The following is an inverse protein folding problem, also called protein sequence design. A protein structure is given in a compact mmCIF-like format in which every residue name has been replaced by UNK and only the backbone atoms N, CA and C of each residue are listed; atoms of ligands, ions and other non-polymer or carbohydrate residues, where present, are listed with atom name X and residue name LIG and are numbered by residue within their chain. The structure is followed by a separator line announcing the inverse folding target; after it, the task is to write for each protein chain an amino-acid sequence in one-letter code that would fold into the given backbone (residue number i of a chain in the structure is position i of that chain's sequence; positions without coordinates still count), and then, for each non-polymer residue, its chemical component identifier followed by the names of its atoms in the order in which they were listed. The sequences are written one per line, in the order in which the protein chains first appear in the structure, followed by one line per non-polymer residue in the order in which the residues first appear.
data_IF_862963357858
#
_entry.id   IF_862963357858
#
_cell.length_a   1.000
_cell.length_b   1.000
_cell.length_c   1.000
_cell.angle_alpha   90.00
_cell.angle_beta   90.00
_cell.angle_gamma   90.00
#
_symmetry.space_group_name_H-M   'P 1'
#
loop_
_entity.id
_entity.type
_entity.pdbx_description
1 polymer ?
#
# COMPACT_ATOMS: atom_id res chain seq x y z
N UNK A 1 -2.63 3.51 -33.60
CA UNK A 1 -2.52 4.97 -32.75
C UNK A 1 -1.03 4.64 -32.28
N UNK A 2 0.33 5.63 -32.36
CA UNK A 2 1.25 5.16 -31.79
C UNK A 2 1.03 5.18 -30.13
N UNK A 3 1.48 4.68 -29.82
CA UNK A 3 1.46 4.27 -28.17
C UNK A 3 2.49 5.43 -27.45
N UNK A 4 2.01 5.98 -26.29
CA UNK A 4 3.02 7.46 -25.72
C UNK A 4 3.79 6.74 -24.71
N UNK A 5 4.82 5.53 -24.84
CA UNK A 5 5.39 5.53 -24.21
C UNK A 5 6.63 5.48 -24.29
N UNK A 6 7.43 5.53 -22.93
CA UNK A 6 8.93 6.53 -22.48
C UNK A 6 9.76 5.15 -22.31
N UNK A 7 10.98 4.89 -22.79
CA UNK A 7 11.82 3.76 -23.03
C UNK A 7 12.91 4.37 -22.89
N UNK A 8 13.31 4.79 -21.47
CA UNK A 8 14.96 4.87 -21.67
C UNK A 8 16.17 4.25 -21.96
N UNK A 9 16.96 5.21 -21.87
CA UNK A 9 18.19 4.31 -22.50
C UNK A 9 18.96 2.75 -21.59
N UNK A 10 18.44 3.66 -20.33
CA UNK A 10 18.99 1.75 -19.90
C UNK A 10 17.85 0.68 -20.09
N UNK A 11 16.55 0.96 -19.83
CA UNK A 11 15.95 -0.39 -20.11
C UNK A 11 15.97 -0.29 -21.95
N UNK A 12 16.61 0.24 -22.68
CA UNK A 12 16.91 0.11 -24.18
C UNK A 12 18.43 -0.85 -24.09
N UNK A 13 19.06 -0.38 -23.27
CA UNK A 13 20.41 -1.24 -23.34
C UNK A 13 20.12 -2.42 -22.59
N UNK A 14 19.16 -2.78 -21.95
CA UNK A 14 19.19 -4.36 -21.53
C UNK A 14 17.90 -5.06 -22.16
N UNK A 15 16.96 -4.57 -23.00
CA UNK A 15 16.06 -5.30 -23.57
C UNK A 15 16.93 -5.08 -25.10
N UNK A 16 17.32 -4.53 -25.69
CA UNK A 16 17.87 -4.49 -26.91
C UNK A 16 17.19 -3.65 -27.81
N UNK A 17 17.82 -2.69 -28.84
CA UNK A 17 17.30 -1.81 -29.82
C UNK A 17 16.06 -2.52 -30.78
N UNK A 18 15.85 -3.65 -30.97
CA UNK A 18 14.73 -4.15 -31.58
C UNK A 18 13.43 -4.32 -31.06
N UNK A 19 13.81 -5.12 -29.49
CA UNK A 19 12.90 -4.71 -28.90
C UNK A 19 12.03 -3.48 -28.08
N UNK A 20 13.18 -2.80 -27.91
CA UNK A 20 12.51 -1.45 -27.90
C UNK A 20 12.02 -0.86 -29.06
N UNK A 21 12.39 -0.99 -30.27
CA UNK A 21 11.44 -0.51 -31.20
C UNK A 21 9.88 -1.10 -31.68
N UNK A 22 10.15 -2.12 -31.64
CA UNK A 22 8.90 -3.05 -31.30
C UNK A 22 8.12 -2.64 -30.23
N UNK A 23 8.46 -2.35 -29.06
CA UNK A 23 7.90 -1.83 -27.74
C UNK A 23 6.98 -0.50 -28.00
N UNK A 24 7.91 0.84 -29.03
CA UNK A 24 7.72 2.21 -29.53
C UNK A 24 6.66 1.74 -30.76
N UNK A 25 6.63 0.96 -31.66
CA UNK A 25 5.97 0.27 -32.81
C UNK A 25 4.00 0.07 -32.20
N UNK A 26 4.43 -0.38 -30.56
CA UNK A 26 3.10 -0.93 -29.76
C UNK A 26 2.55 -2.36 -30.23
N UNK A 27 4.01 -2.99 -30.98
CA UNK A 27 3.39 -4.41 -31.21
C UNK A 27 3.41 -5.45 -29.23
N UNK A 28 4.32 -5.34 -28.35
CA UNK A 28 4.39 -5.82 -27.56
C UNK A 28 4.17 -4.93 -26.53
N UNK A 29 3.62 -3.60 -26.34
CA UNK A 29 3.05 -2.84 -25.25
C UNK A 29 1.74 -3.19 -25.10
N UNK A 30 1.22 -3.71 -24.26
CA UNK A 30 -0.16 -3.56 -23.61
C UNK A 30 -1.22 -2.72 -23.81
N UNK A 31 -2.15 -2.69 -23.81
CA UNK A 31 -2.96 -1.49 -24.63
C UNK A 31 -3.42 -1.01 -22.83
N UNK A 32 -4.41 -1.82 -22.21
CA UNK A 32 -4.74 -1.82 -20.84
C UNK A 32 -3.56 -2.34 -19.76
N UNK A 33 -2.95 -1.76 -19.02
CA UNK A 33 -2.21 -2.30 -17.63
C UNK A 33 -2.48 -1.86 -16.08
N UNK A 34 -1.96 -2.34 -15.20
CA UNK A 34 -2.02 -2.27 -13.88
C UNK A 34 -0.44 -1.14 -13.49
N UNK A 35 -0.41 0.04 -13.31
CA UNK A 35 0.84 0.90 -13.10
C UNK A 35 1.18 0.27 -11.82
N UNK A 36 2.38 -0.24 -12.23
CA UNK A 36 3.11 -1.03 -11.00
C UNK A 36 3.68 0.37 -9.98
N UNK A 37 3.31 1.36 -9.76
CA UNK A 37 3.68 2.01 -8.59
C UNK A 37 2.17 2.51 -7.40
N UNK A 38 1.45 2.52 -8.44
CA UNK A 38 0.07 2.65 -7.84
C UNK A 38 -1.13 1.84 -7.91
N UNK A 39 -0.81 0.71 -8.74
CA UNK A 39 -2.20 -0.23 -8.90
C UNK A 39 -3.28 0.42 -9.41
N UNK A 40 -3.46 1.41 -10.13
CA UNK A 40 -4.23 2.19 -10.86
C UNK A 40 -4.27 1.53 -12.02
N UNK A 41 -5.42 1.15 -13.01
CA UNK A 41 -5.54 0.69 -14.41
C UNK A 41 -4.86 2.23 -15.40
N UNK A 42 -3.87 2.30 -16.20
CA UNK A 42 -3.89 2.96 -17.39
C UNK A 42 -4.07 2.43 -18.99
N UNK A 43 -3.75 3.21 -19.51
CA UNK A 43 -4.00 2.76 -21.15
C UNK A 43 -2.82 3.27 -21.98
N UNK A 44 -2.05 2.45 -22.38
CA UNK A 44 -0.94 3.45 -23.13
C UNK A 44 -1.44 3.82 -24.37
N UNK A 45 -2.52 3.76 -24.72
CA UNK A 45 -3.26 4.68 -26.09
C UNK A 45 -3.25 5.81 -25.68
N UNK A 46 -4.34 6.31 -24.41
CA UNK A 46 -4.58 7.67 -23.91
C UNK A 46 -3.73 8.09 -23.33
N UNK A 47 -2.50 7.99 -22.28
CA UNK A 47 -1.74 8.64 -21.39
C UNK A 47 -0.22 8.31 -21.69
N UNK A 48 0.46 9.14 -21.14
CA UNK A 48 1.93 8.91 -21.14
C UNK A 48 2.26 7.72 -20.26
N UNK A 49 3.14 6.79 -20.50
CA UNK A 49 3.45 5.62 -19.61
C UNK A 49 4.57 5.16 -19.48
N UNK A 50 5.08 4.90 -18.42
CA UNK A 50 6.86 4.30 -18.38
C UNK A 50 7.09 3.21 -18.66
N UNK A 51 8.36 2.99 -19.11
CA UNK A 51 8.54 1.25 -19.00
C UNK A 51 9.45 1.21 -17.72
N UNK A 52 9.28 0.61 -16.90
CA UNK A 52 9.91 -0.04 -15.64
C UNK A 52 10.39 -1.91 -16.00
N UNK A 53 12.01 -2.19 -15.91
CA UNK A 53 12.34 -3.19 -16.11
C UNK A 53 13.12 -4.09 -15.32
N UNK A 54 12.27 -4.69 -14.56
CA UNK A 54 12.55 -5.26 -12.91
C UNK A 54 14.01 -6.37 -13.11
N UNK A 55 15.14 -6.37 -13.14
CA UNK A 55 16.30 -7.62 -13.48
C UNK A 55 16.73 -8.42 -12.18
N UNK A 56 16.71 -9.25 -12.23
CA UNK A 56 17.13 -9.97 -11.34
C UNK A 56 17.91 -10.86 -11.66
N UNK A 57 18.90 -11.71 -11.15
CA UNK A 57 20.29 -12.68 -11.56
C UNK A 57 19.68 -13.33 -12.26
N UNK A 58 18.26 -13.93 -13.26
CA UNK A 58 18.49 -15.05 -13.80
C UNK A 58 17.36 -14.66 -14.77
N UNK A 59 16.29 -13.59 -13.88
CA UNK A 59 14.98 -13.01 -14.87
C UNK A 59 14.74 -11.89 -14.81
N UNK A 60 14.47 -11.01 -16.15
CA UNK A 60 14.34 -9.39 -16.21
C UNK A 60 12.56 -9.61 -16.46
N UNK A 61 11.88 -8.54 -15.99
CA UNK A 61 10.32 -8.25 -16.20
C UNK A 61 10.38 -7.31 -16.53
N UNK A 62 9.44 -7.12 -17.52
CA UNK A 62 9.09 -5.92 -18.32
C UNK A 62 7.36 -5.12 -17.24
N UNK A 63 7.47 -4.46 -17.20
CA UNK A 63 6.18 -3.47 -16.03
C UNK A 63 6.18 -2.29 -17.08
N UNK A 64 4.87 -1.83 -16.69
CA UNK A 64 4.61 -0.16 -16.96
C UNK A 64 3.81 0.82 -15.74
N UNK A 65 4.15 1.62 -15.88
CA UNK A 65 3.75 3.04 -14.98
C UNK A 65 3.34 4.41 -15.67
N UNK A 66 2.25 4.64 -14.85
CA UNK A 66 2.35 6.10 -15.54
C UNK A 66 3.32 7.19 -15.29
N UNK A 67 3.66 7.60 -16.15
CA UNK A 67 4.86 8.36 -16.32
C UNK A 67 4.91 9.78 -15.10
N UNK A 68 4.04 10.03 -14.33
CA UNK A 68 3.86 10.63 -13.42
C UNK A 68 4.20 10.03 -11.48
N UNK A 69 4.07 8.75 -12.18
CA UNK A 69 4.03 7.93 -10.71
C UNK A 69 5.63 7.21 -10.42
N UNK A 70 6.37 7.46 -11.88
CA UNK A 70 7.67 6.40 -12.05
C UNK A 70 8.10 6.85 -13.32
N UNK A 71 9.81 7.35 -13.47
CA UNK A 71 10.08 7.05 -14.61
C UNK A 71 10.78 6.19 -15.63
N UNK A 72 10.75 6.11 -16.83
CA UNK A 72 11.41 4.83 -17.08
C UNK A 72 12.31 4.81 -16.85
N UNK A 73 13.37 3.59 -16.29
CA UNK A 73 14.06 3.19 -15.67
C UNK A 73 14.41 1.19 -15.61
N UNK A 74 15.33 1.17 -14.91
CA UNK A 74 16.18 -0.20 -14.24
C UNK A 74 15.88 -0.33 -13.13
N UNK A 75 15.44 -1.62 -12.67
CA UNK A 75 15.07 -1.61 -10.80
C UNK A 75 15.86 -2.85 -10.78
N UNK A 76 17.11 -3.13 -9.97
CA UNK A 76 17.42 -4.35 -9.62
C UNK A 76 16.89 -5.20 -8.29
N UNK A 77 16.51 -6.09 -8.30
CA UNK A 77 15.91 -7.07 -7.49
C UNK A 77 16.45 -8.35 -7.12
N UNK A 78 16.07 -8.76 -6.17
CA UNK A 78 16.43 -10.12 -5.29
C UNK A 78 15.35 -10.98 -6.59
N UNK A 79 15.52 -12.29 -6.91
CA UNK A 79 15.06 -13.46 -7.85
C UNK A 79 13.54 -13.39 -7.12
N UNK A 80 13.77 -13.98 -5.56
CA UNK A 80 12.47 -14.10 -4.45
C UNK A 80 11.81 -12.61 -4.76
N UNK A 81 12.19 -11.48 -4.89
CA UNK A 81 11.25 -10.27 -5.16
C UNK A 81 11.03 -10.26 -6.54
N UNK A 82 11.02 -10.56 -7.48
CA UNK A 82 10.90 -10.85 -8.63
C UNK A 82 9.72 -11.45 -8.87
N UNK A 83 10.21 -12.67 -8.31
CA UNK A 83 8.76 -14.03 -8.68
C UNK A 83 7.27 -13.17 -8.33
N UNK A 84 7.59 -12.72 -7.27
CA UNK A 84 6.15 -11.91 -5.94
C UNK A 84 5.71 -10.92 -6.99
N UNK A 85 6.68 -10.44 -8.13
CA UNK A 85 5.98 -9.23 -8.74
C UNK A 85 5.43 -10.22 -10.11
N UNK A 86 5.66 -10.84 -10.39
CA UNK A 86 5.39 -11.91 -12.15
C UNK A 86 4.09 -12.56 -11.63
N UNK A 87 4.41 -13.42 -10.52
CA UNK A 87 2.75 -13.87 -9.78
C UNK A 87 1.08 -12.94 -9.84
N UNK A 88 1.56 -11.48 -9.66
CA UNK A 88 0.79 -10.44 -9.22
C UNK A 88 0.42 -9.54 -10.81
N UNK A 89 1.42 -10.25 -11.95
CA UNK A 89 1.54 -9.73 -13.48
C UNK A 89 0.37 -10.64 -14.00
N UNK A 90 0.86 -11.87 -14.06
CA UNK A 90 -0.01 -13.19 -14.86
C UNK A 90 -1.20 -13.03 -14.46
N UNK A 91 -2.34 -12.20 -14.23
CA UNK A 91 -3.79 -12.48 -13.45
C UNK A 91 -4.82 -12.39 -15.04
N UNK A 92 -3.77 -12.26 -16.09
CA UNK A 92 -4.73 -11.71 -17.34
C UNK A 92 -4.49 -12.36 -18.49
N UNK A 93 -3.71 -13.55 -18.34
CA UNK A 93 -4.13 -14.80 -19.22
C UNK A 93 -4.26 -16.46 -19.25
N UNK A 94 -5.18 -16.90 -18.64
CA UNK A 94 -4.88 -17.94 -19.15
C UNK A 94 -6.62 -19.06 -18.31
N UNK A 95 -7.58 -19.16 -19.24
CA UNK A 95 -8.33 -19.54 -18.97
C UNK A 95 -7.75 -21.21 -19.32
N UNK A 96 -7.72 -22.30 -18.26
CA UNK A 96 -8.36 -23.98 -18.31
C UNK A 96 -7.39 -24.43 -17.31
N UNK A 97 -8.07 -24.76 -15.88
CA UNK A 97 -8.11 -26.04 -15.30
C UNK A 97 -6.42 -26.41 -14.76
N UNK A 98 -6.45 -26.35 -13.63
CA UNK A 98 -5.74 -26.78 -12.57
C UNK A 98 -5.43 -26.58 -11.49
N UNK A 99 -5.99 -27.42 -10.19
CA UNK A 99 -6.30 -26.83 -8.91
C UNK A 99 -4.88 -26.71 -8.27
N UNK A 100 -4.52 -25.48 -8.16
CA UNK A 100 -3.27 -25.13 -7.32
C UNK A 100 -3.41 -24.59 -6.55
N UNK A 101 -3.21 -25.09 -4.98
CA UNK A 101 -2.98 -24.56 -3.57
C UNK A 101 -2.73 -22.88 -3.86
N UNK A 102 -3.42 -21.96 -3.46
CA UNK A 102 -3.41 -20.58 -3.74
C UNK A 102 -2.52 -20.52 -2.05
N UNK A 103 -1.39 -20.54 -2.16
CA UNK A 103 -0.53 -19.74 -1.35
C UNK A 103 -1.55 -18.86 -0.35
N UNK A 104 -1.38 -17.89 0.67
CA UNK A 104 -1.90 -16.89 1.42
C UNK A 104 -1.81 -15.83 0.71
N UNK A 105 -2.70 -14.65 -0.45
CA UNK A 105 -2.08 -13.83 -0.90
C UNK A 105 -1.69 -12.66 0.00
N UNK A 106 -0.67 -12.04 0.16
CA UNK A 106 -0.83 -11.22 1.40
C UNK A 106 -1.57 -9.87 0.75
N UNK A 107 -2.40 -9.50 2.16
CA UNK A 107 -3.47 -8.32 2.03
C UNK A 107 -2.56 -7.16 1.64
N UNK A 108 -2.86 -5.81 1.13
CA UNK A 108 -2.13 -4.78 0.33
C UNK A 108 -2.89 -4.10 0.84
N UNK A 109 -2.17 -3.57 2.32
CA UNK A 109 -2.97 -2.23 2.87
C UNK A 109 -2.75 -0.42 2.20
N UNK A 110 -3.53 0.31 2.34
CA UNK A 110 -3.08 1.81 1.89
C UNK A 110 -2.79 2.21 3.18
N UNK A 111 -2.33 3.59 3.27
CA UNK A 111 -1.69 3.73 4.59
C UNK A 111 -1.61 5.32 3.98
N UNK A 112 -2.84 6.35 5.05
CA UNK A 112 -2.15 7.82 4.64
C UNK A 112 -1.94 8.29 6.22
N UNK A 113 -1.48 8.92 6.10
CA UNK A 113 -0.82 10.02 7.25
C UNK A 113 -1.32 11.28 6.95
N UNK A 114 -2.15 11.83 8.46
CA UNK A 114 -2.36 13.13 8.58
C UNK A 114 -2.57 13.60 9.81
N UNK A 115 -3.25 14.77 10.29
CA UNK A 115 -3.47 15.23 11.58
C UNK A 115 -4.66 15.03 11.59
N UNK A 116 -5.31 14.30 12.97
CA UNK A 116 -6.98 14.39 13.91
C UNK A 116 -7.04 15.61 14.77
N UNK A 117 -7.77 16.48 14.33
CA UNK A 117 -8.55 17.13 16.04
C UNK A 117 -9.25 16.53 16.93
N UNK A 118 -8.72 16.08 17.71
CA UNK A 118 -9.45 15.64 19.22
C UNK A 118 -9.68 16.54 20.38
N UNK A 119 -10.40 16.58 21.23
CA UNK A 119 -10.70 17.27 22.10
C UNK A 119 -9.89 18.53 21.86
N UNK A 120 -9.73 19.00 20.79
CA UNK A 120 -8.94 20.65 20.48
C UNK A 120 -7.79 20.64 20.43
N UNK A 121 -7.11 19.41 20.68
CA UNK A 121 -5.58 19.38 20.16
C UNK A 121 -5.22 18.43 18.50
N UNK A 122 -3.91 18.36 17.95
CA UNK A 122 -4.05 17.96 16.79
C UNK A 122 -3.16 16.51 17.63
N UNK A 123 -3.68 15.13 17.37
CA UNK A 123 -3.22 14.12 16.94
C UNK A 123 -2.56 13.89 15.53
N UNK A 124 -1.16 12.88 15.92
CA UNK A 124 -0.51 12.02 14.77
C UNK A 124 -1.57 11.28 13.86
N UNK A 125 -2.42 10.58 13.52
CA UNK A 125 -2.79 9.38 12.79
C UNK A 125 -2.27 8.84 11.44
N UNK A 126 -2.42 7.75 11.56
CA UNK A 126 -2.56 6.85 10.61
C UNK A 126 -3.54 6.16 9.97
N UNK A 127 -4.30 6.17 8.66
CA UNK A 127 -5.46 5.48 8.42
C UNK A 127 -5.61 4.50 7.56
N UNK A 128 -5.84 3.17 7.66
CA UNK A 128 -5.27 1.83 7.37
C UNK A 128 -6.62 1.77 6.35
N UNK A 129 -6.41 1.15 4.79
CA UNK A 129 -7.74 0.54 3.82
C UNK A 129 -6.94 -0.18 3.30
N UNK A 130 -7.24 -1.69 3.37
CA UNK A 130 -6.78 -2.52 2.47
C UNK A 130 -7.23 -1.82 0.77
N UNK A 131 -6.90 -2.71 0.02
CA UNK A 131 -6.99 -2.38 -1.35
C UNK A 131 -8.05 -3.19 -2.12
N UNK A 132 -8.41 -4.40 -1.10
CA UNK A 132 -9.73 -5.42 -1.58
C UNK A 132 -10.34 -5.86 -0.20
N UNK A 133 -11.35 -6.67 -0.19
CA UNK A 133 -12.09 -7.05 0.67
C UNK A 133 -11.11 -7.67 1.47
N UNK A 134 -10.47 -8.10 2.72
CA UNK A 134 -9.93 -9.17 3.60
C UNK A 134 -11.05 -10.33 3.72
N UNK A 135 -10.35 -11.75 3.56
CA UNK A 135 -10.95 -12.93 3.92
C UNK A 135 -10.06 -13.55 4.94
N UNK A 136 -10.48 -14.23 5.99
CA UNK A 136 -9.74 -14.96 7.00
C UNK A 136 -8.95 -16.36 5.81
N UNK A 137 -7.71 -16.28 5.92
CA UNK A 137 -7.14 -17.48 4.95
C UNK A 137 -7.88 -19.02 5.39
N UNK A 138 -8.22 -19.83 4.27
CA UNK A 138 -9.07 -20.68 4.54
C UNK A 138 -10.84 -20.85 4.37
N UNK A 139 -11.27 -19.79 4.53
CA UNK A 139 -12.41 -19.10 3.89
C UNK A 139 -12.88 -18.95 2.51
N UNK A 140 -13.95 -19.96 2.91
CA UNK A 140 -15.22 -19.59 1.47
C UNK A 140 -15.75 -18.61 1.04
N UNK A 141 -15.91 -17.47 2.44
CA UNK A 141 -16.98 -16.64 2.53
C UNK A 141 -16.82 -15.32 1.82
N UNK A 142 -17.73 -14.52 0.92
CA UNK A 142 -17.62 -13.18 0.25
C UNK A 142 -17.26 -12.43 1.36
N UNK A 143 -17.37 -12.14 2.60
CA UNK A 143 -17.49 -10.77 3.14
C UNK A 143 -16.29 -10.55 3.25
N UNK A 144 -16.24 -9.32 4.44
CA UNK A 144 -14.72 -8.64 4.64
C UNK A 144 -14.54 -8.78 6.36
N UNK A 145 -13.37 -9.72 6.37
CA UNK A 145 -13.11 -10.01 8.27
C UNK A 145 -12.03 -8.53 8.24
N UNK A 146 -11.58 -8.07 7.49
CA UNK A 146 -10.90 -6.67 8.43
C UNK A 146 -11.12 -6.48 9.13
N UNK A 147 -12.35 -5.73 9.68
CA UNK A 147 -12.32 -5.05 10.86
C UNK A 147 -12.56 -6.15 12.05
N UNK A 148 -13.25 -7.48 11.74
CA UNK A 148 -13.18 -8.60 13.15
C UNK A 148 -11.83 -9.12 13.44
N UNK A 149 -11.05 -9.32 12.17
CA UNK A 149 -9.13 -9.03 12.37
C UNK A 149 -8.56 -8.36 13.25
N UNK A 150 -8.85 -6.99 12.97
CA UNK A 150 -8.30 -5.94 13.80
C UNK A 150 -8.79 -5.81 15.28
N UNK A 151 -10.25 -6.41 15.59
CA UNK A 151 -10.71 -6.17 16.91
C UNK A 151 -10.35 -7.37 17.99
N UNK A 152 -10.07 -8.80 17.10
CA UNK A 152 -9.50 -9.54 18.05
C UNK A 152 -7.89 -9.68 17.95
N UNK A 153 -7.03 -8.24 17.42
CA UNK A 153 -5.78 -8.29 18.27
C UNK A 153 -5.92 -6.78 18.87
N UNK A 154 -7.02 -6.34 19.48
CA UNK A 154 -7.43 -5.35 20.46
C UNK A 154 -7.66 -4.07 19.84
N UNK A 155 -7.82 -3.81 18.76
CA UNK A 155 -8.27 -2.53 18.24
C UNK A 155 -9.89 -2.35 18.44
N UNK A 156 -10.12 -1.49 19.02
CA UNK A 156 -11.24 -1.22 19.47
C UNK A 156 -12.41 -0.34 18.57
N UNK A 157 -13.77 -0.37 18.31
CA UNK A 157 -14.62 -0.12 17.64
C UNK A 157 -14.53 1.70 18.13
N UNK A 158 -14.97 2.20 16.72
CA UNK A 158 -15.22 3.60 17.17
C UNK A 158 -16.29 4.28 16.10
N UNK A 159 -17.46 4.70 17.34
CA UNK A 159 -18.68 5.25 16.77
C UNK A 159 -18.33 6.54 16.59
N UNK A 160 -17.26 7.82 17.28
CA UNK A 160 -17.39 9.04 17.05
C UNK A 160 -15.43 9.11 17.48
N UNK A 161 -15.01 10.40 16.73
CA UNK A 161 -13.64 10.92 16.87
C UNK A 161 -13.68 12.09 17.97
N UNK A 162 -14.47 11.81 19.54
CA UNK A 162 -14.89 12.82 20.28
C UNK A 162 -13.66 12.52 21.24
N UNK A 163 -12.77 11.20 21.76
CA UNK A 163 -12.15 11.17 22.24
C UNK A 163 -10.70 10.06 21.69
N UNK A 164 -9.30 10.03 22.39
CA UNK A 164 -8.33 9.44 22.01
C UNK A 164 -8.67 8.05 21.99
N UNK A 165 -8.66 6.91 21.14
CA UNK A 165 -8.64 5.56 21.28
C UNK A 165 -7.69 4.81 22.75
N UNK A 166 -7.63 3.92 23.30
CA UNK A 166 -7.04 3.69 24.13
C UNK A 166 -5.62 2.78 23.88
N UNK A 167 -4.63 2.96 24.47
CA UNK A 167 -3.58 2.30 23.91
C UNK A 167 -3.45 0.88 23.98
N UNK A 168 -2.94 0.41 22.74
CA UNK A 168 -2.64 -0.77 22.02
C UNK A 168 -1.04 -1.42 22.20
N UNK A 169 -1.01 -1.89 23.74
CA UNK A 169 0.55 -2.13 24.28
C UNK A 169 1.10 -3.00 22.93
N UNK A 170 2.28 -3.44 22.38
CA UNK A 170 2.46 -4.60 22.23
C UNK A 170 2.48 -4.17 20.53
N UNK A 171 1.55 -3.12 20.06
CA UNK A 171 2.06 -2.88 18.92
C UNK A 171 2.43 -1.12 18.73
N UNK A 172 3.35 -1.03 17.55
CA UNK A 172 3.79 0.43 17.63
C UNK A 172 4.20 0.91 16.13
N UNK A 173 4.14 2.15 16.20
CA UNK A 173 5.05 2.81 14.86
C UNK A 173 6.06 3.16 14.57
N UNK A 174 7.06 2.43 13.85
CA UNK A 174 8.47 2.74 13.53
C UNK A 174 8.61 4.19 12.84
N UNK A 175 9.27 4.79 13.45
CA UNK A 175 9.73 6.45 12.67
C UNK A 175 10.94 6.45 13.12
N UNK A 176 11.51 6.55 12.23
CA UNK A 176 13.25 6.44 12.00
C UNK A 176 13.95 7.56 11.34
N UNK A 177 14.49 8.27 11.40
CA UNK A 177 15.22 9.99 10.33
C UNK A 177 13.58 10.40 10.42
N UNK A 178 12.61 10.32 11.01
CA UNK A 178 11.36 11.27 10.78
C UNK A 178 11.21 10.78 9.55
N UNK A 179 11.38 9.81 8.82
CA UNK A 179 10.42 8.76 8.36
C UNK A 179 9.60 7.78 8.81
N UNK A 180 7.88 7.71 8.26
CA UNK A 180 7.38 6.38 8.63
C UNK A 180 7.97 5.41 7.69
N UNK A 181 8.18 4.40 8.70
CA UNK A 181 9.20 2.98 8.06
C UNK A 181 7.70 1.30 8.10
N UNK A 182 7.25 1.50 9.42
CA UNK A 182 6.03 0.50 9.31
C UNK A 182 5.06 0.61 10.77
N UNK A 183 4.59 -0.23 10.72
CA UNK A 183 3.35 -0.34 12.14
C UNK A 183 3.86 -1.73 12.11
N UNK A 184 4.08 -1.98 13.37
CA UNK A 184 5.12 -3.68 14.10
C UNK A 184 3.59 -4.18 15.18
N UNK A 185 3.38 -5.81 14.98
CA UNK A 185 2.64 -5.49 15.58
C UNK A 185 3.27 -7.11 16.82
N UNK A 186 3.19 -7.42 17.67
CA UNK A 186 3.57 -7.93 18.66
C UNK A 186 4.14 -9.46 17.86
N UNK A 187 4.84 -10.41 18.26
CA UNK A 187 5.21 -11.45 17.71
C UNK A 187 4.51 -12.67 18.65
N UNK A 188 3.79 -13.57 17.66
CA UNK A 188 3.29 -14.60 18.34
C UNK A 188 3.84 -15.29 19.23
N UNK A 189 4.95 -15.62 19.15
CA UNK A 189 5.91 -16.55 19.82
C UNK A 189 6.72 -15.76 21.12
N UNK A 190 6.21 -14.41 21.03
CA UNK A 190 7.02 -13.99 22.65
C UNK A 190 8.48 -13.13 22.20
N UNK A 191 8.62 -12.94 21.02
CA UNK A 191 10.22 -12.70 20.28
C UNK A 191 9.98 -11.03 19.36
N UNK A 192 10.58 -10.41 19.00
CA UNK A 192 11.08 -8.99 18.57
C UNK A 192 9.53 -8.85 17.50
N UNK A 193 9.28 -7.59 17.87
CA UNK A 193 8.17 -7.14 17.02
C UNK A 193 8.41 -7.56 15.64
N UNK A 194 7.68 -8.04 14.68
CA UNK A 194 7.71 -8.17 13.16
C UNK A 194 6.70 -6.93 12.69
N UNK A 195 6.73 -6.63 11.41
CA UNK A 195 5.93 -5.75 10.63
C UNK A 195 4.92 -6.45 10.31
N UNK A 196 3.48 -5.80 11.01
CA UNK A 196 2.35 -6.07 10.12
C UNK A 196 1.89 -4.86 8.78
N UNK A 197 2.90 -3.65 8.55
CA UNK A 197 3.15 -3.48 7.76
C UNK A 197 4.08 -2.90 7.16
N UNK A 198 4.46 -2.71 6.52
CA UNK A 198 6.11 -1.85 6.22
C UNK A 198 5.52 -1.02 4.76
N UNK A 199 6.28 0.00 4.95
CA UNK A 199 6.44 1.00 3.42
C UNK A 199 7.26 0.09 2.42
N UNK A 200 7.17 0.34 1.71
CA UNK A 200 8.46 -0.21 0.25
C UNK A 200 9.22 0.70 0.43
N UNK A 201 9.00 1.97 0.74
CA UNK A 201 9.96 3.04 0.69
C UNK A 201 9.73 4.42 2.03
N UNK A 202 10.91 4.35 2.89
CA UNK A 202 10.04 5.39 4.05
C UNK A 202 9.19 6.52 4.11
N UNK A 203 8.28 6.70 4.14
CA UNK A 203 7.39 7.71 3.70
C UNK A 203 7.50 8.74 4.67
N UNK A 204 7.69 10.16 4.01
CA UNK A 204 7.94 11.64 4.17
C UNK A 204 6.87 12.23 5.08
N UNK A 205 6.70 12.02 6.40
CA UNK A 205 5.52 13.12 7.14
C UNK A 205 5.55 14.65 7.07
N UNK A 206 4.91 15.22 7.39
CA UNK A 206 4.57 16.75 7.19
C UNK A 206 5.33 16.80 8.88
N UNK A 207 6.32 18.06 8.72
CA UNK A 207 6.58 18.58 10.22
C UNK A 207 5.44 18.85 11.23
N UNK A 208 4.18 19.37 11.19
CA UNK A 208 2.79 18.97 11.82
C UNK A 208 2.90 17.58 12.39
N UNK A 209 2.67 17.05 11.52
CA UNK A 209 2.39 15.43 12.15
C UNK A 209 3.38 15.13 12.97
N UNK A 210 5.39 15.21 12.57
CA UNK A 210 5.99 14.49 13.25
C UNK A 210 6.42 15.41 14.25
N UNK A 211 6.09 16.37 14.63
CA UNK A 211 5.86 17.53 16.22
C UNK A 211 4.91 16.74 16.86
N UNK A 212 3.59 16.33 16.38
CA UNK A 212 2.48 15.94 17.09
C UNK A 212 2.90 14.50 17.67
N UNK A 213 3.85 13.60 16.80
CA UNK A 213 3.90 12.43 17.28
C UNK A 213 5.41 12.40 18.35
N UNK A 214 6.43 13.04 18.07
CA UNK A 214 7.40 13.51 18.76
C UNK A 214 6.67 14.06 20.47
N UNK A 215 5.51 15.15 20.57
CA UNK A 215 4.94 15.57 21.34
C UNK A 215 4.38 14.57 22.52
N UNK A 216 3.36 13.22 21.81
CA UNK A 216 2.69 12.34 22.47
C UNK A 216 3.48 11.24 22.48
N UNK A 217 4.21 11.00 21.84
CA UNK A 217 4.90 9.33 21.97
C UNK A 217 3.97 8.57 21.67
N UNK A 218 3.11 9.15 20.73
CA UNK A 218 2.07 8.13 20.05
C UNK A 218 1.15 8.23 18.67
N UNK A 219 0.96 7.44 18.31
CA UNK A 219 0.14 7.65 16.48
C UNK A 219 -0.89 7.05 17.22
N UNK A 220 -1.92 7.66 16.38
CA UNK A 220 -3.04 7.28 16.64
C UNK A 220 -3.78 6.36 14.80
N UNK A 221 -4.07 5.24 15.37
CA UNK A 221 -4.19 4.05 13.97
C UNK A 221 -5.50 4.22 13.88
N UNK A 222 -6.29 4.03 12.89
CA UNK A 222 -7.32 4.10 12.44
C UNK A 222 -7.34 3.19 11.37
N UNK A 223 -8.53 1.95 11.30
CA UNK A 223 -8.75 1.33 10.45
C UNK A 223 -10.00 1.33 9.80
N UNK A 224 -10.30 1.53 8.54
CA UNK A 224 -11.89 0.96 7.93
C UNK A 224 -11.49 -0.44 6.76
N UNK A 225 -12.80 -1.05 6.01
CA UNK A 225 -13.04 -1.60 5.15
C UNK A 225 -12.57 -0.97 3.99
N UNK A 226 -12.05 -1.33 2.93
CA UNK A 226 -12.31 -1.55 1.41
C UNK A 226 -13.24 -0.45 0.97
N UNK A 227 -12.86 0.67 0.40
CA UNK A 227 -13.76 2.11 0.12
C UNK A 227 -14.61 2.73 0.85
N UNK A 228 -13.99 2.83 2.40
CA UNK A 228 -14.94 3.47 3.40
C UNK A 228 -14.15 5.00 3.54
N UNK A 229 -12.92 4.77 3.11
CA UNK A 229 -12.35 5.95 3.46
C UNK A 229 -11.86 7.03 2.11
N UNK A 230 -11.25 5.98 1.90
CA UNK A 230 -10.52 6.30 -0.10
C UNK A 230 -9.54 7.49 -0.16
N UNK A 231 -8.82 8.34 -1.05
CA UNK A 231 -8.09 8.77 -0.92
C UNK A 231 -8.54 10.48 -0.54
N UNK A 232 -8.08 10.81 0.29
CA UNK A 232 -7.81 12.15 1.18
C UNK A 232 -6.47 12.88 0.79
N UNK A 233 -7.01 14.04 -0.21
CA UNK A 233 -6.15 14.97 -0.21
C UNK A 233 -6.02 16.16 0.31
N UNK A 234 -6.60 16.64 1.44
CA UNK A 234 -6.49 16.88 3.04
C UNK A 234 -6.83 16.37 3.83
N UNK A 235 -6.29 17.18 5.02
CA UNK A 235 -6.19 17.01 6.56
C UNK A 235 -8.08 17.26 6.74
N UNK A 236 -8.53 18.55 6.27
CA UNK A 236 -10.24 18.27 6.66
C UNK A 236 -11.55 17.54 6.32
N UNK A 237 -10.80 16.70 5.14
CA UNK A 237 -11.36 15.72 4.22
C UNK A 237 -11.38 14.65 4.93
N UNK A 238 -10.31 14.06 5.21
CA UNK A 238 -9.74 12.98 6.24
C UNK A 238 -10.80 12.76 7.26
N UNK A 239 -10.46 14.01 8.09
CA UNK A 239 -11.33 14.11 9.68
C UNK A 239 -13.12 13.73 9.31
N UNK A 240 -13.43 14.42 7.80
CA UNK A 240 -14.71 14.32 7.96
C UNK A 240 -15.46 12.68 7.43
N UNK A 241 -14.29 12.28 6.77
CA UNK A 241 -14.30 10.47 6.24
C UNK A 241 -14.24 9.68 7.28
N UNK A 242 -14.02 9.77 7.98
CA UNK A 242 -13.05 9.15 9.79
C UNK A 242 -14.85 9.64 10.31
N UNK A 243 -15.24 10.34 10.55
CA UNK A 243 -16.54 10.80 11.55
C UNK A 243 -17.25 9.93 10.92
N UNK A 244 -17.82 9.69 9.32
CA UNK A 244 -18.97 8.91 8.21
C UNK A 244 -18.71 7.68 8.60
N UNK A 245 -17.46 7.25 8.94
CA UNK A 245 -17.00 5.78 8.81
C UNK A 245 -17.05 5.72 10.04
N UNK A 246 -16.90 6.28 11.20
CA UNK A 246 -17.40 5.76 12.28
C UNK A 246 -19.18 5.66 13.28
N UNK A 247 -19.88 6.82 12.19
CA UNK A 247 -21.30 7.26 12.47
C UNK A 247 -21.48 5.76 11.25
N UNK A 248 -20.98 4.97 10.48
CA UNK A 248 -21.59 3.86 10.04
C UNK A 248 -21.02 2.67 10.78
N UNK A 249 -20.52 2.83 11.46
CA UNK A 249 -19.31 1.37 12.26
C UNK A 249 -18.81 0.64 11.80
N UNK A 250 -17.94 1.28 10.35
CA UNK A 250 -16.88 0.95 9.74
C UNK A 250 -15.69 1.15 10.39
N UNK A 251 -15.03 1.67 11.70
CA UNK A 251 -14.15 2.35 11.94
C UNK A 251 -13.40 1.64 13.37
N UNK A 252 -12.63 1.20 13.34
CA UNK A 252 -12.13 0.75 14.45
C UNK A 252 -10.39 1.44 14.93
N UNK A 253 -9.90 1.73 15.64
CA UNK A 253 -8.92 2.75 16.39
C UNK A 253 -8.27 2.47 17.43
N UNK A 254 -6.85 2.63 17.57
CA UNK A 254 -5.97 2.31 18.68
C UNK A 254 -5.17 3.61 18.85
N UNK A 255 -4.44 4.03 20.22
CA UNK A 255 -3.17 4.63 20.35
C UNK A 255 -2.10 4.27 20.20
N UNK A 256 -1.23 4.01 19.65
CA UNK A 256 -0.05 2.46 18.60
C UNK A 256 1.48 3.74 19.87
N UNK A 257 2.65 3.19 20.26
CA UNK A 257 3.25 3.89 20.75
C UNK A 257 4.61 3.89 19.70
N UNK A 258 5.64 5.39 19.61
CA UNK A 258 6.43 5.44 18.99
C UNK A 258 7.77 4.57 18.96
N UNK A 259 8.19 3.83 18.22
CA UNK A 259 9.07 3.41 18.05
C UNK A 259 10.53 3.68 17.27
N UNK A 260 11.80 3.67 17.59
CA UNK A 260 12.38 4.28 16.83
C UNK A 260 13.04 5.73 17.10
N UNK A 261 12.65 6.26 18.10
CA UNK A 261 13.43 7.84 18.52
C UNK A 261 14.41 7.72 19.03
#
# INVERSE_FOLDING_TARGET
MPRMLDVSDAVRAEIGDEEADRLLAGENAPGSYDCTSCRTPGDSEQERTSTVLFVGDETAVLAFAHASCLPSQVVQVTEEQLRGAVRSIDGVAASAGTAQQVAPEQAVLGVTSGLVLIEGELHPALVVEPTSAIVRPGSTGTGDDFLPLLIEQGFMPVTELSSVPPVLHGWSVLLAMGQLHAVLQPSASGGQPVAWWQAHQPLQVTDGWRAAANKHQQVLMFAAPVGSIGRQPREDLLRGSLDKAAAQGKLVGAALPLAGT
#
